data_IF_124971871194
#
_entry.id   IF_124971871194
#
_cell.length_a   1.000
_cell.length_b   1.000
_cell.length_c   1.000
_cell.angle_alpha   90.00
_cell.angle_beta   90.00
_cell.angle_gamma   90.00
#
_symmetry.space_group_name_H-M   'P 1'
#
loop_
_entity.id
_entity.type
_entity.pdbx_description
1 polymer ?
#
# COMPACT_ATOMS: atom_id res chain seq x y z
N UNK A 1 -3.97 -12.74 -22.48
CA UNK A 1 -3.27 -11.34 -21.99
C UNK A 1 -2.18 -12.06 -21.72
N UNK A 2 -1.09 -12.53 -21.80
CA UNK A 2 -0.17 -13.70 -21.25
C UNK A 2 0.57 -13.02 -20.30
N UNK A 3 0.44 -13.41 -19.29
CA UNK A 3 0.97 -12.93 -17.75
C UNK A 3 2.25 -12.31 -18.10
N UNK A 4 2.63 -11.40 -18.07
CA UNK A 4 4.34 -11.10 -18.04
C UNK A 4 4.85 -11.62 -16.73
N UNK A 5 5.55 -12.59 -16.50
CA UNK A 5 6.42 -12.93 -15.45
C UNK A 5 7.83 -12.13 -15.55
N UNK A 6 7.76 -11.64 -14.23
CA UNK A 6 9.29 -10.46 -14.50
C UNK A 6 10.20 -11.64 -14.04
N UNK A 7 11.36 -11.10 -14.00
CA UNK A 7 12.75 -12.26 -13.47
C UNK A 7 12.55 -11.79 -12.30
N UNK A 8 13.47 -12.96 -11.45
CA UNK A 8 13.43 -12.82 -9.84
C UNK A 8 13.97 -11.72 -9.24
N UNK A 9 15.57 -11.00 -9.98
CA UNK A 9 15.84 -10.07 -9.88
C UNK A 9 15.00 -9.14 -9.65
N UNK A 10 14.11 -8.36 -11.14
CA UNK A 10 13.33 -7.50 -11.22
C UNK A 10 12.38 -7.73 -9.57
N UNK A 11 11.90 -8.53 -9.84
CA UNK A 11 11.01 -8.62 -8.19
C UNK A 11 12.00 -8.68 -7.10
N UNK A 12 13.20 -8.59 -6.80
CA UNK A 12 13.90 -8.37 -5.62
C UNK A 12 13.97 -7.10 -5.27
N UNK A 13 14.23 -6.19 -6.70
CA UNK A 13 14.12 -4.57 -6.54
C UNK A 13 12.84 -3.94 -6.48
N UNK A 14 11.39 -4.91 -7.08
CA UNK A 14 10.32 -3.58 -7.49
C UNK A 14 9.00 -4.21 -7.15
N UNK A 15 8.89 -5.74 -6.70
CA UNK A 15 7.88 -6.41 -5.88
C UNK A 15 7.03 -5.34 -4.83
N UNK A 16 6.32 -5.49 -4.94
CA UNK A 16 5.06 -4.63 -3.79
C UNK A 16 5.23 -3.27 -3.16
N UNK A 17 6.03 -2.70 -4.40
CA UNK A 17 6.47 -1.31 -4.19
C UNK A 17 5.94 -0.65 -5.62
N UNK A 18 5.33 0.50 -5.27
CA UNK A 18 4.84 1.54 -6.40
C UNK A 18 5.66 2.71 -6.09
N UNK A 19 5.12 3.85 -6.81
CA UNK A 19 5.89 5.25 -7.08
C UNK A 19 4.72 5.70 -5.83
N UNK A 20 5.21 6.48 -4.88
CA UNK A 20 4.51 7.23 -3.94
C UNK A 20 3.86 8.54 -3.97
N UNK A 21 2.09 8.53 -4.65
CA UNK A 21 1.51 8.93 -5.08
C UNK A 21 1.51 10.42 -4.95
N UNK A 22 1.80 10.79 -3.26
CA UNK A 22 1.85 12.23 -2.78
C UNK A 22 2.96 12.88 -2.92
N UNK A 23 4.03 12.02 -3.04
CA UNK A 23 5.20 13.12 -3.51
C UNK A 23 6.39 12.81 -4.60
N UNK A 24 5.95 11.53 -5.18
CA UNK A 24 6.24 10.73 -6.33
C UNK A 24 7.92 10.31 -6.12
N UNK A 25 8.27 9.97 -5.02
CA UNK A 25 9.69 9.28 -4.66
C UNK A 25 9.22 7.64 -5.03
N UNK A 26 10.46 7.21 -5.26
CA UNK A 26 10.54 5.86 -5.62
C UNK A 26 11.17 5.30 -4.93
N UNK A 27 11.75 6.21 -3.84
CA UNK A 27 12.23 5.08 -2.16
C UNK A 27 11.30 5.13 -1.80
N UNK A 28 10.60 4.18 -0.88
CA UNK A 28 9.60 3.67 0.15
C UNK A 28 9.75 4.60 1.53
N UNK A 29 9.07 5.40 1.36
CA UNK A 29 8.86 6.18 3.02
C UNK A 29 9.08 5.06 3.94
N UNK A 30 9.79 6.39 5.25
CA UNK A 30 9.65 5.79 6.45
C UNK A 30 8.73 6.07 6.97
N UNK A 31 7.35 5.46 7.67
CA UNK A 31 6.27 5.77 8.26
C UNK A 31 6.75 5.30 9.88
N UNK A 32 7.35 6.08 10.35
CA UNK A 32 7.90 5.80 11.80
C UNK A 32 6.86 6.63 12.79
N UNK A 33 5.29 5.66 12.73
CA UNK A 33 4.21 6.40 13.29
C UNK A 33 3.91 5.35 14.71
N UNK A 34 3.32 6.00 15.99
CA UNK A 34 2.20 4.82 16.17
C UNK A 34 0.92 4.86 16.33
N UNK A 35 0.08 5.59 15.07
CA UNK A 35 -0.95 5.97 15.17
C UNK A 35 -1.07 6.12 13.87
N UNK A 36 -2.02 6.30 13.20
CA UNK A 36 -3.00 6.63 12.04
C UNK A 36 -4.15 7.19 12.37
N UNK A 37 -4.72 8.43 11.62
CA UNK A 37 -5.94 9.24 11.74
C UNK A 37 -7.08 8.55 10.92
N UNK A 38 -8.07 8.10 11.67
CA UNK A 38 -9.39 7.98 10.85
C UNK A 38 -10.10 9.33 10.08
N UNK A 39 -10.54 8.97 8.84
CA UNK A 39 -11.21 10.07 8.24
C UNK A 39 -12.52 10.46 8.73
N UNK A 40 -13.15 9.41 9.36
CA UNK A 40 -14.37 9.57 10.39
C UNK A 40 -15.03 8.21 11.27
N UNK A 41 -16.02 8.24 11.79
CA UNK A 41 -16.39 7.50 13.26
C UNK A 41 -16.57 5.84 12.18
N UNK A 42 -17.40 6.00 10.98
CA UNK A 42 -17.63 4.73 10.21
C UNK A 42 -16.20 4.46 9.34
N UNK A 43 -15.40 4.75 9.04
CA UNK A 43 -14.04 4.38 8.41
C UNK A 43 -13.50 3.69 9.76
N UNK A 44 -13.17 4.36 10.92
CA UNK A 44 -12.62 3.29 12.07
C UNK A 44 -13.22 2.25 12.26
N UNK A 45 -14.90 2.22 12.18
CA UNK A 45 -15.29 1.21 12.60
C UNK A 45 -15.46 -0.06 11.88
N UNK A 46 -14.85 0.01 10.51
CA UNK A 46 -14.99 -0.72 9.17
C UNK A 46 -13.44 -1.32 9.62
N UNK A 47 -12.87 -0.43 10.15
CA UNK A 47 -10.93 -1.25 9.31
C UNK A 47 -11.11 -1.92 10.87
N UNK A 48 -12.16 -1.74 11.95
CA UNK A 48 -11.52 -2.81 13.41
C UNK A 48 -12.96 -4.15 12.59
N UNK A 49 -13.50 -3.78 12.14
CA UNK A 49 -14.55 -5.05 11.78
C UNK A 49 -14.38 -5.60 10.39
N UNK A 50 -12.79 -5.41 10.42
CA UNK A 50 -12.05 -6.00 8.71
C UNK A 50 -13.19 -6.30 7.70
N UNK A 51 -14.04 -5.00 7.75
CA UNK A 51 -14.79 -4.66 6.55
C UNK A 51 -13.87 -3.80 5.10
N UNK A 52 -13.28 -3.11 5.73
CA UNK A 52 -12.20 -2.36 4.50
C UNK A 52 -10.64 -2.93 4.98
N UNK A 53 -9.63 -2.18 4.81
CA UNK A 53 -8.48 -2.96 4.76
C UNK A 53 -7.42 -1.60 4.91
N UNK A 54 -6.63 -1.75 6.18
CA UNK A 54 -6.33 -0.19 6.80
C UNK A 54 -5.26 0.37 5.80
N UNK A 55 -5.02 -0.36 5.19
CA UNK A 55 -3.79 0.37 3.59
C UNK A 55 -4.48 -0.51 2.66
N UNK A 56 -5.11 0.75 1.30
CA UNK A 56 -5.20 0.05 0.13
C UNK A 56 -3.85 0.05 -0.02
N UNK A 57 -3.94 -0.99 -0.58
CA UNK A 57 -2.94 -1.70 -1.38
C UNK A 57 -4.23 -1.62 -2.86
N UNK A 58 -4.00 -0.52 -3.63
CA UNK A 58 -4.34 -0.50 -4.33
C UNK A 58 -4.44 -1.57 -5.31
N UNK A 59 -5.80 -2.39 -5.73
CA UNK A 59 -5.71 -3.44 -6.08
C UNK A 59 -5.39 -3.49 -7.53
N UNK A 60 -3.55 -4.13 -7.80
CA UNK A 60 -3.27 -4.50 -9.49
C UNK A 60 -3.99 -5.78 -10.10
#
# INVERSE_FOLDING_TARGET
MTEKKWSIDTIAVHGGQEVDPATQSRAVPIYQTTSYGFENTEHAANLFGLKELATSIQEL
#
